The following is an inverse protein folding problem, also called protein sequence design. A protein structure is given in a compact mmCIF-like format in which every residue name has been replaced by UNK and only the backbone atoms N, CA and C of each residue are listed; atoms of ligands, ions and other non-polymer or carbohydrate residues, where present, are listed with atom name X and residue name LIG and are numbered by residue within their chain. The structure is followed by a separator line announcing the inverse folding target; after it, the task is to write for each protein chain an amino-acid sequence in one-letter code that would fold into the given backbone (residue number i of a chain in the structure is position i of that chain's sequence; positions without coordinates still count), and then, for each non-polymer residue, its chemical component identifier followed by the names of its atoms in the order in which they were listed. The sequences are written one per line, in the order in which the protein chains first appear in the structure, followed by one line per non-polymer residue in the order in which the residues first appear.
data_IF_798267515771
#
_entry.id   IF_798267515771
#
_cell.length_a   1.000
_cell.length_b   1.000
_cell.length_c   1.000
_cell.angle_alpha   90.00
_cell.angle_beta   90.00
_cell.angle_gamma   90.00
#
_symmetry.space_group_name_H-M   'P 1'
#
loop_
_entity.id
_entity.type
_entity.pdbx_description
1 polymer ?
#
# COMPACT_ATOMS: atom_id res chain seq x y z
N UNK A 1 3.03 2.48 14.24
CA UNK A 1 3.28 3.17 12.60
C UNK A 1 4.23 4.20 12.57
N UNK A 2 3.92 4.96 13.47
CA UNK A 2 4.20 6.45 13.59
C UNK A 2 5.77 6.45 13.38
N UNK A 3 6.37 5.61 14.59
CA UNK A 3 8.12 5.27 14.88
C UNK A 3 8.66 4.83 13.26
N UNK A 4 7.57 3.63 12.88
CA UNK A 4 8.34 3.62 11.57
C UNK A 4 8.85 4.53 10.50
N UNK A 5 7.52 5.54 10.64
CA UNK A 5 7.37 6.49 9.27
C UNK A 5 8.80 7.42 9.59
N UNK A 6 8.81 7.55 11.19
CA UNK A 6 9.58 8.40 11.29
C UNK A 6 10.96 7.97 10.85
N UNK A 7 11.44 6.78 11.15
CA UNK A 7 12.52 6.19 10.96
C UNK A 7 13.34 6.43 9.45
N UNK A 8 11.86 6.05 8.84
CA UNK A 8 11.77 5.99 7.06
C UNK A 8 12.14 7.42 6.62
N UNK A 9 11.52 8.29 7.13
CA UNK A 9 11.80 9.79 6.62
C UNK A 9 12.66 10.46 7.23
N UNK A 10 13.15 10.21 7.81
CA UNK A 10 14.90 10.64 8.37
C UNK A 10 16.01 9.93 7.58
N UNK A 11 15.83 8.68 7.25
CA UNK A 11 16.66 7.63 6.74
C UNK A 11 16.92 8.19 5.02
N UNK A 12 15.25 8.90 4.89
CA UNK A 12 15.57 9.68 3.57
C UNK A 12 16.26 10.96 3.52
N UNK A 13 16.32 11.83 4.65
CA UNK A 13 17.14 12.82 4.77
C UNK A 13 18.42 12.84 4.76
N UNK A 14 18.79 11.53 5.94
CA UNK A 14 19.97 11.24 6.44
C UNK A 14 20.97 10.92 4.69
N UNK A 15 20.46 10.37 3.42
CA UNK A 15 20.66 10.23 2.52
C UNK A 15 20.93 11.57 1.62
N UNK A 16 20.77 12.75 1.95
CA UNK A 16 20.27 13.64 1.02
C UNK A 16 18.69 13.73 0.06
N UNK A 17 17.88 13.39 0.48
CA UNK A 17 16.37 13.56 -0.08
C UNK A 17 15.60 14.67 0.56
N UNK A 18 14.60 14.86 0.08
CA UNK A 18 13.90 15.81 0.64
C UNK A 18 12.95 14.98 2.09
N UNK A 19 12.48 15.80 3.02
CA UNK A 19 11.51 15.16 4.26
C UNK A 19 9.92 14.85 3.66
N UNK A 20 10.02 13.73 3.59
CA UNK A 20 8.43 13.36 3.28
C UNK A 20 7.33 12.92 4.66
N UNK A 21 6.59 12.86 4.97
CA UNK A 21 5.88 12.35 5.98
C UNK A 21 5.20 10.74 5.96
N UNK A 22 4.63 10.60 4.57
CA UNK A 22 4.65 9.12 4.52
C UNK A 22 5.12 8.45 3.04
N UNK A 23 5.06 7.49 2.47
CA UNK A 23 5.42 7.18 1.42
C UNK A 23 4.67 7.63 0.26
N UNK A 24 3.04 7.59 0.42
CA UNK A 24 2.58 8.14 -0.42
C UNK A 24 2.42 9.60 -0.71
N UNK A 25 3.04 10.78 0.03
CA UNK A 25 3.37 12.23 0.02
C UNK A 25 4.59 12.33 -1.15
N UNK A 26 5.79 10.92 -0.78
CA UNK A 26 6.89 10.75 -1.93
C UNK A 26 6.28 10.73 -3.57
N UNK A 27 5.35 9.65 -3.36
CA UNK A 27 4.87 9.39 -4.61
C UNK A 27 3.79 10.61 -5.74
N UNK A 28 3.32 10.82 -4.46
CA UNK A 28 2.34 12.23 -5.14
C UNK A 28 3.03 13.55 -5.15
N UNK A 29 4.34 13.21 -4.74
CA UNK A 29 5.07 15.27 -5.05
C UNK A 29 5.24 15.11 -6.62
N UNK A 30 4.36 16.76 -6.66
CA UNK A 30 4.44 17.59 -7.74
C UNK A 30 5.69 17.45 -8.93
N UNK A 31 6.79 17.80 -8.24
CA UNK A 31 7.81 17.68 -8.86
C UNK A 31 8.06 16.56 -9.70
N UNK A 32 7.85 15.45 -9.98
CA UNK A 32 7.57 14.42 -10.94
C UNK A 32 7.12 14.54 -11.90
N UNK A 33 5.74 14.92 -12.09
CA UNK A 33 4.72 15.89 -13.02
C UNK A 33 4.39 14.81 -13.91
N UNK A 34 4.26 14.08 -13.37
CA UNK A 34 3.29 12.57 -13.51
C UNK A 34 2.03 12.82 -14.34
N UNK A 35 1.97 12.49 -15.32
CA UNK A 35 0.92 12.40 -16.40
C UNK A 35 0.07 13.91 -16.85
N UNK A 36 1.09 14.69 -16.59
CA UNK A 36 0.83 16.27 -17.93
C UNK A 36 0.92 16.04 -19.00
N UNK A 37 1.80 15.28 -19.46
CA UNK A 37 2.38 15.25 -21.26
C UNK A 37 1.75 14.20 -21.57
N UNK A 38 0.73 12.96 -20.74
CA UNK A 38 0.98 11.34 -21.10
C UNK A 38 2.19 11.06 -21.41
N UNK A 39 3.48 11.32 -20.53
CA UNK A 39 5.30 10.68 -20.95
C UNK A 39 5.38 9.82 -19.87
N UNK A 40 6.07 8.60 -20.03
CA UNK A 40 5.71 7.47 -19.09
C UNK A 40 7.51 7.82 -18.58
N UNK A 41 8.22 8.79 -18.87
CA UNK A 41 9.54 8.63 -18.43
C UNK A 41 9.94 9.40 -17.06
N UNK A 42 10.55 8.88 -16.59
CA UNK A 42 10.59 9.26 -15.20
C UNK A 42 12.22 10.02 -14.93
N UNK A 43 12.17 11.01 -14.72
CA UNK A 43 13.19 12.22 -14.16
C UNK A 43 14.14 11.73 -13.61
N UNK A 44 15.71 11.11 -13.36
CA UNK A 44 16.61 10.70 -12.69
C UNK A 44 16.32 11.00 -11.15
N UNK A 45 16.12 12.37 -10.52
CA UNK A 45 15.83 12.44 -9.55
C UNK A 45 14.56 11.63 -8.69
N UNK A 46 13.75 11.41 -9.57
CA UNK A 46 12.31 10.62 -9.19
C UNK A 46 12.73 9.33 -8.58
N UNK A 47 13.77 8.49 -9.93
CA UNK A 47 14.09 7.18 -9.92
C UNK A 47 15.29 6.75 -8.63
N UNK A 48 16.34 8.16 -8.07
CA UNK A 48 16.94 8.58 -7.31
C UNK A 48 16.40 8.20 -5.44
N UNK A 49 15.31 9.17 -5.77
CA UNK A 49 14.39 8.73 -4.37
C UNK A 49 13.53 7.47 -4.40
N UNK A 50 12.89 6.89 -5.42
CA UNK A 50 12.52 5.45 -5.17
C UNK A 50 13.61 4.98 -4.47
N UNK A 51 14.47 4.57 -5.13
CA UNK A 51 15.58 3.52 -4.88
C UNK A 51 16.04 3.72 -3.31
N UNK A 52 16.14 5.12 -3.03
CA UNK A 52 16.53 5.38 -1.24
C UNK A 52 15.22 5.22 -0.62
N UNK A 53 13.91 5.17 -1.28
CA UNK A 53 12.70 4.94 -0.72
C UNK A 53 12.85 3.13 -0.23
N UNK A 54 13.36 2.19 -1.30
CA UNK A 54 13.50 0.89 -1.19
C UNK A 54 14.30 0.73 -0.14
N UNK A 55 15.25 1.69 0.39
CA UNK A 55 16.58 1.30 0.70
C UNK A 55 15.80 1.37 2.30
N UNK A 56 15.40 2.42 2.81
CA UNK A 56 15.43 2.83 4.14
C UNK A 56 14.08 2.27 4.39
N UNK A 57 13.39 1.83 3.81
CA UNK A 57 12.05 0.45 3.72
C UNK A 57 12.42 -0.45 4.75
N UNK A 58 13.38 -0.51 3.86
CA UNK A 58 14.17 -2.26 3.81
C UNK A 58 14.93 -2.51 5.53
N UNK A 59 15.39 -1.21 5.61
CA UNK A 59 16.62 -1.34 6.56
C UNK A 59 15.91 -0.68 8.16
N UNK A 60 14.67 -0.16 7.79
CA UNK A 60 13.48 -0.13 8.94
C UNK A 60 12.71 -0.90 9.21
N UNK A 61 12.17 -1.89 8.37
CA UNK A 61 11.44 -2.73 7.59
C UNK A 61 10.08 -2.17 8.26
N UNK A 62 10.19 -0.94 7.28
CA UNK A 62 8.48 -0.17 7.11
C UNK A 62 7.63 -1.04 7.42
N UNK A 63 7.75 -1.85 5.77
CA UNK A 63 6.98 -2.50 5.08
C UNK A 63 6.10 -3.80 6.16
N UNK A 64 6.96 -4.34 6.97
CA UNK A 64 6.75 -5.63 7.74
C UNK A 64 6.06 -4.38 9.24
N UNK A 65 5.89 -3.53 9.26
CA UNK A 65 5.57 -2.85 10.33
C UNK A 65 3.77 -2.49 10.18
N UNK A 66 4.26 -2.08 8.82
CA UNK A 66 2.61 -1.77 8.70
C UNK A 66 1.89 -2.91 7.61
N UNK A 67 2.27 -3.91 7.75
CA UNK A 67 1.73 -5.34 7.68
C UNK A 67 1.12 -5.99 8.86
N UNK A 68 2.35 -5.60 10.33
CA UNK A 68 1.63 -6.66 10.84
C UNK A 68 0.74 -5.45 11.62
N UNK A 69 0.56 -4.00 11.42
CA UNK A 69 -0.95 -3.34 12.07
C UNK A 69 -2.13 -3.51 11.29
N UNK A 70 -1.68 -3.27 10.15
CA UNK A 70 -3.00 -3.66 9.62
C UNK A 70 -3.24 -4.86 9.49
N UNK A 71 -2.91 -6.34 9.41
CA UNK A 71 -3.65 -7.23 9.94
C UNK A 71 -4.04 -6.94 11.47
N UNK A 72 -3.62 -6.68 12.55
CA UNK A 72 -4.28 -6.54 13.09
C UNK A 72 -5.76 -5.96 13.39
N UNK A 73 -5.47 -4.88 12.61
CA UNK A 73 -6.90 -4.21 12.69
C UNK A 73 -7.75 -5.04 11.83
N UNK A 74 -7.44 -5.73 11.01
CA UNK A 74 -8.06 -6.27 9.79
C UNK A 74 -8.86 -7.39 11.03
N UNK A 75 -8.19 -8.06 11.96
CA UNK A 75 -8.00 -9.04 12.86
C UNK A 75 -9.68 -8.64 13.75
N UNK A 76 -9.15 -6.89 14.29
CA UNK A 76 -9.99 -6.48 15.21
C UNK A 76 -11.17 -6.22 15.02
N UNK A 77 -11.14 -5.74 13.42
CA UNK A 77 -12.81 -5.83 12.80
C UNK A 77 -13.19 -6.95 12.60
N UNK A 78 -13.14 -8.41 12.27
CA UNK A 78 -13.60 -9.03 11.73
C UNK A 78 -13.99 -9.88 13.07
N UNK A 79 -13.08 -9.78 13.69
CA UNK A 79 -13.74 -10.12 14.87
C UNK A 79 -15.21 -9.35 16.00
N UNK A 80 -15.11 -7.72 15.44
CA UNK A 80 -16.18 -6.63 16.46
C UNK A 80 -17.50 -7.43 15.13
N UNK A 81 -17.45 -7.81 13.81
CA UNK A 81 -18.43 -7.89 12.68
C UNK A 81 -18.40 -9.57 12.40
N UNK A 82 -18.35 -10.02 13.23
CA UNK A 82 -18.11 -11.36 12.21
C UNK A 82 -19.45 -12.12 11.79
N UNK A 83 -20.48 -11.43 12.07
CA UNK A 83 -21.76 -12.21 11.48
C UNK A 83 -22.11 -11.40 10.32
N UNK A 84 -21.28 -10.13 9.86
CA UNK A 84 -21.70 -9.62 8.50
C UNK A 84 -20.34 -10.37 7.75
N UNK A 85 -19.66 -10.57 8.27
CA UNK A 85 -18.51 -11.09 7.12
C UNK A 85 -18.69 -12.75 6.66
N UNK A 86 -19.19 -13.37 8.12
CA UNK A 86 -20.05 -14.61 7.66
C UNK A 86 -20.96 -14.62 6.65
N UNK A 87 -21.49 -13.55 6.72
CA UNK A 87 -23.33 -13.38 5.80
C UNK A 87 -22.57 -13.08 4.37
N UNK A 88 -21.45 -11.89 4.54
CA UNK A 88 -20.42 -12.04 2.89
C UNK A 88 -19.80 -13.25 2.19
N UNK A 89 -19.63 -14.19 3.45
CA UNK A 89 -18.68 -15.11 2.73
C UNK A 89 -19.86 -16.47 2.26
N UNK A 90 -20.91 -16.06 3.07
CA UNK A 90 -22.29 -17.03 2.33
C UNK A 90 -22.60 -16.60 1.21
N UNK A 91 -22.95 -15.37 0.91
CA UNK A 91 -23.46 -14.48 -0.39
C UNK A 91 -22.07 -14.80 -1.64
N UNK A 92 -20.47 -14.86 -1.12
CA UNK A 92 -20.45 -14.99 -2.36
C UNK A 92 -19.85 -16.55 -2.63
N UNK A 93 -20.08 -17.01 -1.81
CA UNK A 93 -20.57 -18.76 -2.10
C UNK A 93 -21.63 -18.98 -2.93
N UNK A 94 -22.70 -18.09 -2.54
CA UNK A 94 -23.90 -18.43 -3.78
C UNK A 94 -23.41 -17.85 -4.83
N UNK A 95 -23.06 -16.84 -5.13
CA UNK A 95 -22.38 -16.01 -6.40
C UNK A 95 -21.68 -16.81 -7.05
N UNK A 96 -20.60 -17.55 -6.36
CA UNK A 96 -19.82 -18.12 -7.54
C UNK A 96 -20.35 -19.52 -7.85
N UNK A 97 -21.31 -20.39 -7.17
CA UNK A 97 -22.14 -21.47 -7.65
C UNK A 97 -23.53 -20.80 -8.71
N UNK A 98 -23.77 -19.96 -8.61
CA UNK A 98 -24.66 -19.15 -9.80
C UNK A 98 -23.97 -18.59 -11.02
N UNK A 99 -22.60 -18.36 -10.93
CA UNK A 99 -21.82 -18.08 -12.37
C UNK A 99 -21.28 -19.44 -13.02
N UNK A 100 -21.14 -20.61 -12.53
CA UNK A 100 -20.60 -21.48 -12.58
C UNK A 100 -21.97 -22.14 -13.19
N UNK A 101 -23.15 -22.27 -12.56
CA UNK A 101 -24.18 -22.92 -13.05
C UNK A 101 -24.52 -22.27 -14.95
N UNK A 102 -24.20 -20.84 -14.57
CA UNK A 102 -25.35 -20.01 -16.02
C UNK A 102 -23.95 -19.90 -16.95
N UNK A 103 -22.35 -20.30 -16.53
CA UNK A 103 -21.40 -21.02 -17.48
C UNK A 103 -21.84 -22.55 -17.89
N UNK A 104 -21.87 -23.16 -17.38
CA UNK A 104 -22.16 -24.46 -17.64
C UNK A 104 -23.19 -24.52 -18.89
N UNK A 105 -24.10 -23.76 -18.65
CA UNK A 105 -25.46 -24.15 -19.86
C UNK A 105 -25.39 -23.12 -20.99
N UNK A 106 -24.46 -22.84 -21.43
CA UNK A 106 -23.59 -22.29 -22.21
C UNK A 106 -23.50 -23.18 -23.13
#
# INVERSE_FOLDING_TARGET
MRRALRSWSQCLVDKGFKRYRTPDDAYQDTAWHRGEDGNTSHARREVSTAVADVECKREYDTVGVWSAVLAERQRADITAHRADYEAARRDLATLRANVRSALADR
#
